data_IF_144260666498
#
_entry.id   IF_144260666498
#
_cell.length_a   1.000
_cell.length_b   1.000
_cell.length_c   1.000
_cell.angle_alpha   90.00
_cell.angle_beta   90.00
_cell.angle_gamma   90.00
#
_symmetry.space_group_name_H-M   'P 1'
#
loop_
_entity.id
_entity.type
_entity.pdbx_description
1 polymer ?
#
# COMPACT_ATOMS: atom_id res chain seq x y z
N UNK A 1 14.28 -19.82 18.60
CA UNK A 1 12.77 -19.42 18.59
C UNK A 1 12.88 -18.59 17.32
N UNK A 2 11.88 -19.03 16.39
CA UNK A 2 12.07 -17.64 15.28
C UNK A 2 10.82 -16.65 14.90
N UNK A 3 11.99 -15.55 14.47
CA UNK A 3 10.99 -14.13 14.76
C UNK A 3 10.77 -14.17 13.52
N UNK A 4 9.35 -13.74 13.69
CA UNK A 4 8.84 -13.44 11.87
C UNK A 4 8.62 -11.98 11.87
N UNK A 5 9.12 -11.72 11.07
CA UNK A 5 9.49 -10.24 10.33
C UNK A 5 8.84 -9.86 9.35
N UNK A 6 7.78 -9.26 9.67
CA UNK A 6 6.91 -8.70 8.34
C UNK A 6 7.98 -8.14 7.15
N UNK A 7 7.58 -8.64 6.10
CA UNK A 7 8.45 -7.38 4.98
C UNK A 7 8.02 -5.57 5.31
N UNK A 8 8.59 -5.14 4.62
CA UNK A 8 8.36 -3.83 4.24
C UNK A 8 6.91 -3.88 4.16
N UNK A 9 6.72 -4.10 2.59
CA UNK A 9 5.68 -3.87 1.78
C UNK A 9 4.10 -4.24 2.64
N UNK A 10 4.56 -6.12 3.07
CA UNK A 10 3.50 -6.37 4.48
C UNK A 10 2.78 -5.41 5.14
N UNK A 11 4.36 -5.11 6.01
CA UNK A 11 3.60 -3.85 6.95
C UNK A 11 2.79 -2.68 6.14
N UNK A 12 3.02 -2.24 5.27
CA UNK A 12 2.66 -0.62 4.59
C UNK A 12 1.49 -1.60 4.31
N UNK A 13 1.50 -2.39 3.30
CA UNK A 13 -0.11 -3.08 2.88
C UNK A 13 -0.95 -3.04 4.16
N UNK A 14 -0.62 -3.26 5.73
CA UNK A 14 -1.62 -3.58 6.58
C UNK A 14 -1.93 -2.67 6.90
N UNK A 15 -1.44 -1.36 7.31
CA UNK A 15 -1.14 -0.04 7.76
C UNK A 15 -2.36 0.90 6.85
N UNK A 16 -2.14 0.47 5.25
CA UNK A 16 -2.72 0.77 4.46
C UNK A 16 -4.28 0.13 4.51
N UNK A 17 -4.72 -0.64 4.75
CA UNK A 17 -5.82 -1.23 5.43
C UNK A 17 -6.44 -0.55 6.54
N UNK A 18 -5.23 -0.22 7.45
CA UNK A 18 -6.37 0.27 8.60
C UNK A 18 -6.66 1.63 7.94
N UNK A 19 -5.79 2.41 7.57
CA UNK A 19 -6.02 4.07 7.66
C UNK A 19 -7.54 3.96 6.70
N UNK A 20 -7.76 2.87 5.21
CA UNK A 20 -8.72 3.19 4.54
C UNK A 20 -9.87 2.22 4.91
N UNK A 21 -9.76 1.86 6.34
CA UNK A 21 -11.43 1.49 7.29
C UNK A 21 -11.41 -0.26 6.44
N UNK A 22 -10.47 -0.94 5.76
CA UNK A 22 -10.72 -2.33 5.38
C UNK A 22 -10.39 -3.42 6.73
N UNK A 23 -11.01 -4.03 6.66
CA UNK A 23 -10.77 -5.03 8.08
C UNK A 23 -9.43 -6.31 7.47
N UNK A 24 -9.60 -6.52 6.54
CA UNK A 24 -8.41 -7.92 5.60
C UNK A 24 -7.65 -7.29 4.77
N UNK A 25 -6.85 -7.85 4.42
CA UNK A 25 -6.20 -7.42 3.30
C UNK A 25 -7.17 -7.90 2.02
N UNK A 26 -7.84 -9.15 2.29
CA UNK A 26 -8.41 -9.27 0.61
C UNK A 26 -9.61 -8.67 0.68
N UNK A 27 -10.39 -7.82 1.69
CA UNK A 27 -10.81 -6.88 1.45
C UNK A 27 -10.12 -5.49 0.36
N UNK A 28 -9.47 -4.95 0.93
CA UNK A 28 -8.80 -3.94 0.14
C UNK A 28 -7.88 -4.57 -1.31
N UNK A 29 -7.46 -5.31 -1.75
CA UNK A 29 -7.41 -6.37 -2.45
C UNK A 29 -8.05 -6.05 -3.74
N UNK A 30 -9.70 -7.14 -3.11
CA UNK A 30 -10.67 -7.42 -3.57
C UNK A 30 -11.17 -6.05 -4.51
N UNK A 31 -10.90 -4.76 -3.75
CA UNK A 31 -11.42 -3.52 -4.09
C UNK A 31 -11.14 -2.91 -5.23
N UNK A 32 -9.85 -2.78 -5.45
CA UNK A 32 -8.58 -2.55 -5.59
C UNK A 32 -8.58 -3.78 -7.27
N UNK A 33 -8.79 -4.79 -7.38
CA UNK A 33 -9.20 -5.62 -8.76
C UNK A 33 -10.20 -4.88 -9.31
N UNK A 34 -11.39 -4.64 -8.59
CA UNK A 34 -12.23 -4.20 -9.61
C UNK A 34 -12.30 -2.63 -9.79
N UNK A 35 -11.53 -1.97 -9.43
CA UNK A 35 -11.47 -0.20 -9.75
C UNK A 35 -10.41 -0.41 -10.75
N UNK A 36 -10.79 1.16 -11.23
CA UNK A 36 -9.31 1.27 -12.38
C UNK A 36 -8.39 2.30 -11.54
N UNK A 37 -8.63 2.23 -10.32
CA UNK A 37 -7.72 3.22 -9.02
C UNK A 37 -7.79 2.31 -7.88
N UNK A 38 -6.75 2.26 -7.44
CA UNK A 38 -6.34 1.67 -6.27
C UNK A 38 -5.80 2.22 -4.84
N UNK A 39 -6.06 2.32 -3.49
CA UNK A 39 -5.34 2.70 -2.46
C UNK A 39 -3.66 2.38 -2.30
N UNK A 40 -3.27 3.65 -2.11
CA UNK A 40 -1.61 3.08 -2.35
C UNK A 40 -1.28 4.08 -1.02
N UNK A 41 0.12 3.37 -0.55
CA UNK A 41 0.47 4.35 1.20
C UNK A 41 2.31 5.01 0.32
N UNK A 42 2.65 5.65 0.89
CA UNK A 42 4.12 5.98 0.97
C UNK A 42 5.36 4.92 1.20
N UNK A 43 6.27 4.56 1.11
CA UNK A 43 6.99 3.21 1.39
C UNK A 43 8.23 3.45 2.50
N UNK A 44 8.18 4.81 2.73
CA UNK A 44 9.36 5.52 3.67
C UNK A 44 8.82 5.38 5.22
N UNK A 45 9.66 4.57 6.00
CA UNK A 45 9.54 4.00 7.25
C UNK A 45 8.67 5.61 7.84
N UNK A 46 7.76 4.68 8.81
CA UNK A 46 7.33 6.37 9.52
C UNK A 46 6.02 7.34 8.38
N UNK A 47 5.84 6.90 7.23
CA UNK A 47 5.31 7.97 6.66
C UNK A 47 3.97 7.10 6.03
N UNK A 48 2.80 7.68 6.18
CA UNK A 48 1.70 7.32 6.36
C UNK A 48 0.67 7.69 5.43
N UNK A 49 1.34 8.25 4.16
CA UNK A 49 0.12 9.21 3.70
C UNK A 49 0.17 8.43 2.46
N UNK A 50 -1.35 8.57 2.23
CA UNK A 50 -1.81 7.52 1.50
C UNK A 50 -2.20 8.61 0.05
N UNK A 51 -2.85 7.64 -0.65
CA UNK A 51 -3.07 8.52 -2.11
C UNK A 51 -4.03 7.36 -3.01
N UNK A 52 -4.73 7.56 -4.08
CA UNK A 52 -5.21 6.81 -5.09
C UNK A 52 -4.17 7.16 -6.22
N UNK A 53 -4.29 5.78 -7.08
CA UNK A 53 -3.29 5.68 -8.34
C UNK A 53 -3.74 4.17 -8.65
N UNK A 54 -2.99 4.49 -10.25
CA UNK A 54 -3.34 3.15 -10.94
C UNK A 54 -2.83 1.97 -10.28
N UNK A 55 -3.52 0.87 -10.39
CA UNK A 55 -3.17 -0.60 -9.75
C UNK A 55 -1.42 -0.86 -10.13
N UNK A 56 -1.05 -0.67 -11.14
CA UNK A 56 0.52 -1.38 -11.39
C UNK A 56 1.46 -0.06 -11.71
N UNK A 57 1.48 1.21 -10.34
CA UNK A 57 2.05 2.05 -10.07
C UNK A 57 2.76 2.09 -8.83
N UNK A 58 4.07 1.96 -8.77
CA UNK A 58 4.99 1.98 -7.41
C UNK A 58 6.26 3.15 -7.43
N UNK A 59 5.56 3.75 -7.92
CA UNK A 59 6.15 5.61 -8.01
C UNK A 59 5.85 6.44 -7.76
N UNK A 60 4.46 6.61 -7.16
CA UNK A 60 3.70 7.97 -6.79
C UNK A 60 4.45 8.71 -6.03
N UNK A 61 4.08 10.21 -6.97
CA UNK A 61 4.42 11.23 -5.30
C UNK A 61 3.88 11.54 -4.06
N UNK A 62 4.88 10.89 -3.11
CA UNK A 62 4.61 11.31 -1.70
C UNK A 62 4.65 12.96 -1.62
N UNK A 63 3.62 13.36 -1.53
CA UNK A 63 3.15 15.07 -0.79
C UNK A 63 4.33 15.18 0.62
N UNK A 64 4.40 14.49 1.49
CA UNK A 64 4.82 14.36 2.56
C UNK A 64 6.30 14.47 3.09
N UNK A 65 6.55 12.83 1.79
CA UNK A 65 8.34 13.17 1.88
C UNK A 65 8.84 13.86 0.91
N UNK A 66 7.90 14.30 -0.14
CA UNK A 66 9.12 14.77 -1.25
C UNK A 66 9.33 13.94 -2.62
N UNK A 67 9.31 12.30 -2.37
CA UNK A 67 9.94 11.50 -3.04
C UNK A 67 8.89 11.06 -3.79
N UNK A 68 9.42 9.98 -4.52
CA UNK A 68 8.65 8.90 -5.90
C UNK A 68 8.56 7.60 -4.97
N UNK A 69 7.98 7.76 -3.65
CA UNK A 69 7.77 6.39 -2.78
C UNK A 69 6.77 6.09 -2.39
N UNK A 70 5.61 6.02 -3.17
CA UNK A 70 3.93 5.99 -2.93
C UNK A 70 4.07 5.01 -4.29
N UNK A 71 3.31 3.49 -3.01
CA UNK A 71 3.01 2.35 -3.94
C UNK A 71 1.76 1.69 -3.97
N UNK A 72 1.42 1.28 -5.11
CA UNK A 72 -0.27 0.61 -4.97
C UNK A 72 -0.42 -0.69 -4.12
N UNK A 73 -1.77 -0.71 -3.50
CA UNK A 73 -2.12 -1.93 -2.63
C UNK A 73 -1.39 -3.27 -3.41
N UNK A 74 -1.89 -3.21 -5.06
CA UNK A 74 -1.72 -4.56 -5.95
C UNK A 74 -0.01 -4.51 -6.02
N UNK A 75 0.68 -3.77 -5.89
CA UNK A 75 1.88 -4.39 -6.21
C UNK A 75 2.50 -4.48 -4.33
N UNK A 76 2.13 -3.89 -3.53
CA UNK A 76 2.07 -4.18 -2.58
C UNK A 76 2.30 -5.61 -1.82
N UNK A 77 1.30 -6.06 -2.59
CA UNK A 77 0.86 -7.52 -2.42
C UNK A 77 1.57 -8.35 -3.79
N UNK A 78 2.51 -7.84 -4.17
CA UNK A 78 2.78 -8.68 -5.52
C UNK A 78 1.64 -9.53 -6.35
N UNK A 79 0.78 -8.83 -6.66
CA UNK A 79 0.19 -9.45 -7.47
C UNK A 79 -0.23 -8.65 -8.92
N UNK A 80 0.84 -7.92 -8.87
CA UNK A 80 1.18 -6.84 -10.28
C UNK A 80 2.76 -7.28 -10.25
#
# INVERSE_FOLDING_TARGET
MTIIVLSKRAAKLMRLCEIEGFRTIEEILFASITDSVCPAICMTEGCDYTAEMEPDQEQGYCEACGGNTVTSALVLANLI
#
